data_IF_044795041116
#
_entry.id   IF_044795041116
#
_cell.length_a   1.000
_cell.length_b   1.000
_cell.length_c   1.000
_cell.angle_alpha   90.00
_cell.angle_beta   90.00
_cell.angle_gamma   90.00
#
_symmetry.space_group_name_H-M   'P 1'
#
loop_
_entity.id
_entity.type
_entity.pdbx_description
1 polymer ?
#
# COMPACT_ATOMS: atom_id res chain seq x y z
N UNK A 1 -33.84 34.17 16.09
CA UNK A 1 -32.13 34.50 15.92
C UNK A 1 -31.82 33.45 15.28
N UNK A 2 -31.47 33.67 13.98
CA UNK A 2 -31.10 32.72 13.05
C UNK A 2 -29.92 31.33 13.82
N UNK A 3 -30.67 29.84 13.27
CA UNK A 3 -29.80 28.80 13.20
C UNK A 3 -28.24 28.63 13.40
N UNK A 4 -27.60 28.88 14.95
CA UNK A 4 -26.14 29.37 14.18
C UNK A 4 -25.26 27.71 14.18
N UNK A 5 -26.10 26.16 14.34
CA UNK A 5 -25.08 25.11 14.11
C UNK A 5 -26.60 24.39 13.34
N UNK A 6 -26.25 23.59 12.13
CA UNK A 6 -27.08 22.47 11.76
C UNK A 6 -26.55 21.14 12.07
N UNK A 7 -27.59 20.76 12.99
CA UNK A 7 -27.34 19.63 13.76
C UNK A 7 -27.63 18.14 12.66
N UNK A 8 -28.17 18.25 11.84
CA UNK A 8 -28.46 17.06 10.92
C UNK A 8 -27.58 17.49 10.16
N UNK A 9 -26.35 18.26 10.11
CA UNK A 9 -25.16 18.07 9.24
C UNK A 9 -23.51 18.07 9.99
N UNK A 10 -24.19 18.19 11.48
CA UNK A 10 -23.13 17.48 12.26
C UNK A 10 -22.80 16.66 12.09
N UNK A 11 -24.17 15.71 12.31
CA UNK A 11 -24.68 14.52 12.52
C UNK A 11 -23.94 13.23 10.65
N UNK A 12 -24.15 13.81 9.54
CA UNK A 12 -24.33 13.89 8.22
C UNK A 12 -25.43 12.91 8.21
N UNK A 13 -26.66 13.49 8.55
CA UNK A 13 -28.15 12.87 8.26
C UNK A 13 -29.06 13.17 7.52
N UNK A 14 -30.24 13.20 7.01
CA UNK A 14 -31.41 13.79 6.66
C UNK A 14 -31.87 14.38 8.10
N UNK A 15 -32.96 15.36 7.48
CA UNK A 15 -33.97 15.63 8.44
C UNK A 15 -35.58 14.93 8.66
N UNK A 16 -34.83 13.58 7.83
CA UNK A 16 -36.12 12.68 7.99
C UNK A 16 -35.45 11.16 8.52
N UNK A 17 -34.45 11.04 8.79
CA UNK A 17 -33.75 10.60 10.06
C UNK A 17 -34.92 10.30 11.02
N UNK A 18 -34.74 8.65 11.22
CA UNK A 18 -35.42 8.21 12.29
C UNK A 18 -34.84 8.44 13.60
N UNK A 19 -35.10 8.55 14.69
CA UNK A 19 -34.26 8.36 16.40
C UNK A 19 -33.17 7.29 16.27
N UNK A 20 -33.39 5.90 15.82
CA UNK A 20 -32.50 5.04 15.84
C UNK A 20 -31.65 5.62 15.25
N UNK A 21 -31.48 5.97 13.46
CA UNK A 21 -30.46 6.39 12.92
C UNK A 21 -30.27 7.54 13.25
N UNK A 22 -30.18 8.54 13.55
CA UNK A 22 -29.63 9.68 14.82
C UNK A 22 -28.71 8.91 15.71
N UNK A 23 -29.43 8.02 16.33
CA UNK A 23 -28.25 7.76 17.65
C UNK A 23 -27.31 6.81 17.12
N UNK A 24 -27.38 6.15 16.19
CA UNK A 24 -26.60 5.20 15.60
C UNK A 24 -25.67 6.43 14.46
N UNK A 25 -26.07 6.95 14.27
CA UNK A 25 -24.75 8.38 13.77
C UNK A 25 -24.06 9.16 14.58
N UNK A 26 -24.58 9.26 15.32
CA UNK A 26 -24.15 10.46 17.09
C UNK A 26 -23.17 8.84 17.11
N UNK A 27 -23.54 7.66 17.66
CA UNK A 27 -22.99 6.67 18.16
C UNK A 27 -21.20 6.54 17.35
N UNK A 28 -21.32 6.56 16.33
CA UNK A 28 -20.62 6.66 14.92
C UNK A 28 -19.29 7.89 15.25
N UNK A 29 -20.56 8.65 14.97
CA UNK A 29 -19.29 10.31 15.06
C UNK A 29 -18.87 10.29 16.85
N UNK A 30 -18.90 10.14 17.87
CA UNK A 30 -18.66 9.76 19.03
C UNK A 30 -17.24 9.21 19.23
N UNK A 31 -17.62 7.94 18.82
CA UNK A 31 -16.36 6.69 18.85
C UNK A 31 -15.30 7.75 17.51
N UNK A 32 -15.51 8.21 16.55
CA UNK A 32 -14.32 8.71 16.01
C UNK A 32 -13.71 10.31 16.72
N UNK A 33 -14.39 10.93 17.24
CA UNK A 33 -14.11 12.43 17.66
C UNK A 33 -13.34 11.85 18.74
N UNK A 34 -14.26 11.67 20.01
CA UNK A 34 -13.31 11.17 21.03
C UNK A 34 -11.66 10.19 20.88
N UNK A 35 -11.83 9.52 19.80
CA UNK A 35 -10.23 9.54 20.09
C UNK A 35 -9.26 10.17 19.91
N UNK A 36 -9.82 11.64 19.11
CA UNK A 36 -8.72 12.75 18.76
C UNK A 36 -8.60 13.39 19.83
N UNK A 37 -9.70 13.38 20.81
CA UNK A 37 -9.13 14.20 21.96
C UNK A 37 -8.10 14.05 22.71
N UNK A 38 -7.62 12.85 22.52
CA UNK A 38 -6.06 12.51 23.14
C UNK A 38 -4.97 12.86 21.70
N UNK A 39 -5.21 13.10 20.78
CA UNK A 39 -3.94 13.32 19.96
C UNK A 39 -3.01 14.31 20.32
N UNK A 40 -1.84 14.34 19.62
CA UNK A 40 -0.23 14.85 20.55
C UNK A 40 -0.66 16.03 20.21
N UNK A 41 -1.37 16.50 18.96
CA UNK A 41 -1.01 17.80 18.70
C UNK A 41 -2.74 18.77 19.30
N UNK A 42 -2.32 19.62 19.98
CA UNK A 42 -2.63 20.68 20.65
C UNK A 42 -3.74 21.27 19.66
N UNK A 43 -3.91 21.40 18.63
CA UNK A 43 -5.10 22.15 17.64
C UNK A 43 -6.32 20.88 17.53
N UNK A 44 -6.01 19.90 17.32
CA UNK A 44 -6.64 18.38 16.77
C UNK A 44 -7.36 18.22 17.76
N UNK A 45 -6.71 18.43 19.14
CA UNK A 45 -7.46 18.07 20.51
C UNK A 45 -8.65 18.97 20.55
N UNK A 46 -8.23 20.29 20.94
CA UNK A 46 -9.25 21.48 20.64
C UNK A 46 -10.80 21.59 19.80
N UNK A 47 -10.20 21.08 18.35
CA UNK A 47 -11.08 20.84 17.13
C UNK A 47 -11.90 19.57 17.86
N UNK A 48 -11.26 18.77 18.43
CA UNK A 48 -12.28 17.22 18.51
C UNK A 48 -13.09 17.31 19.62
N UNK A 49 -12.59 17.71 20.64
CA UNK A 49 -13.46 18.21 21.63
C UNK A 49 -14.87 19.44 21.44
N UNK A 50 -14.43 20.49 20.45
CA UNK A 50 -15.38 21.61 19.93
C UNK A 50 -16.27 20.45 19.00
N UNK A 51 -15.97 19.44 18.40
CA UNK A 51 -16.78 18.63 17.31
C UNK A 51 -17.94 17.55 18.09
N UNK A 52 -16.98 17.15 19.53
CA UNK A 52 -17.40 15.61 20.29
C UNK A 52 -18.64 16.97 21.14
N UNK A 53 -18.13 18.13 21.82
CA UNK A 53 -19.64 19.13 22.10
C UNK A 53 -20.91 19.42 21.30
N UNK A 54 -20.60 19.38 20.41
CA UNK A 54 -21.55 19.80 18.90
C UNK A 54 -22.48 18.54 18.88
N UNK A 55 -21.48 17.31 18.99
CA UNK A 55 -22.09 16.08 18.38
C UNK A 55 -23.62 15.88 20.05
N UNK A 56 -22.98 16.14 21.04
CA UNK A 56 -23.42 15.82 22.26
C UNK A 56 -24.84 16.94 22.08
N UNK A 57 -24.36 18.48 21.65
CA UNK A 57 -26.10 19.13 21.45
C UNK A 57 -26.51 18.58 20.21
N UNK A 58 -26.24 18.28 19.42
CA UNK A 58 -27.00 17.44 18.05
C UNK A 58 -27.98 16.40 18.96
N UNK A 59 -27.33 15.61 19.62
CA UNK A 59 -28.03 14.32 19.63
C UNK A 59 -29.06 14.98 21.38
N UNK A 60 -28.68 16.39 21.96
CA UNK A 60 -29.83 16.33 22.63
C UNK A 60 -31.01 17.07 22.75
N UNK A 61 -30.84 17.89 21.27
CA UNK A 61 -32.03 18.25 20.96
C UNK A 61 -32.29 17.40 19.55
N UNK A 62 -32.32 16.14 18.64
CA UNK A 62 -32.53 15.80 17.83
C UNK A 62 -33.53 14.49 18.68
N UNK A 63 -32.89 13.78 19.74
CA UNK A 63 -33.56 12.72 20.45
C UNK A 63 -34.69 12.84 21.40
N UNK A 64 -34.68 14.50 21.63
CA UNK A 64 -35.78 15.05 21.88
C UNK A 64 -37.21 14.75 21.30
N UNK A 65 -38.50 14.40 20.93
CA UNK A 65 -39.10 14.98 20.16
C UNK A 65 -39.65 16.09 20.42
N UNK A 66 -39.65 17.05 21.23
CA UNK A 66 -40.50 18.33 21.41
C UNK A 66 -39.26 19.48 20.77
N UNK A 67 -38.01 18.85 21.43
CA UNK A 67 -36.69 20.30 20.88
C UNK A 67 -36.90 20.04 19.74
N UNK A 68 -36.85 18.44 19.11
CA UNK A 68 -36.42 18.55 17.57
C UNK A 68 -37.71 19.14 16.80
N UNK A 69 -38.90 19.18 17.36
CA UNK A 69 -39.64 19.90 16.71
C UNK A 69 -39.96 20.84 16.62
N UNK A 70 -39.54 22.00 17.95
CA UNK A 70 -39.61 23.32 17.90
C UNK A 70 -37.74 23.60 17.14
N UNK A 71 -36.41 22.63 17.46
CA UNK A 71 -35.73 23.27 16.31
C UNK A 71 -35.94 23.41 14.40
N UNK A 72 -36.41 22.13 14.53
CA UNK A 72 -37.10 22.27 12.91
C UNK A 72 -37.99 23.26 12.11
N UNK A 73 -38.57 23.35 13.34
CA UNK A 73 -39.35 25.00 12.81
C UNK A 73 -39.04 25.85 13.15
N UNK A 74 -37.94 26.14 13.95
CA UNK A 74 -36.70 27.21 13.61
C UNK A 74 -35.93 27.46 12.05
N UNK A 75 -35.34 25.93 12.42
CA UNK A 75 -34.99 25.55 11.00
C UNK A 75 -35.37 26.33 10.16
N UNK A 76 -36.65 25.73 9.75
CA UNK A 76 -37.13 26.40 9.05
C UNK A 76 -37.77 27.57 8.26
N UNK A 77 -38.40 28.42 9.39
CA UNK A 77 -38.49 29.82 9.62
C UNK A 77 -37.38 30.58 9.35
N UNK A 78 -36.34 30.21 9.97
CA UNK A 78 -34.90 31.36 10.11
C UNK A 78 -33.92 30.73 9.47
N UNK A 79 -33.69 29.45 8.97
CA UNK A 79 -32.94 29.09 7.71
C UNK A 79 -31.72 28.73 8.71
N UNK A 80 -30.58 28.07 8.62
CA UNK A 80 -29.53 27.95 8.97
C UNK A 80 -29.11 29.14 8.47
N UNK A 81 -28.20 30.03 10.05
CA UNK A 81 -27.62 31.49 9.80
C UNK A 81 -26.64 31.07 8.82
N UNK A 82 -26.28 31.00 7.29
CA UNK A 82 -25.58 31.10 6.68
C UNK A 82 -24.71 32.39 7.01
N UNK A 83 -23.56 32.42 7.18
CA UNK A 83 -22.63 33.11 7.52
C UNK A 83 -22.54 34.20 6.61
N UNK A 84 -23.37 35.21 6.62
CA UNK A 84 -23.36 35.46 5.56
C UNK A 84 -22.06 36.23 5.04
N UNK A 85 -21.88 35.58 4.19
CA UNK A 85 -20.77 36.20 2.74
C UNK A 85 -20.44 37.33 3.47
N UNK A 86 -18.85 36.94 4.30
CA UNK A 86 -18.15 38.20 4.10
C UNK A 86 -17.35 37.67 2.61
N UNK A 87 -17.48 38.54 1.90
CA UNK A 87 -16.57 38.18 0.57
C UNK A 87 -15.61 36.88 0.41
N UNK A 88 -16.06 36.06 -0.25
CA UNK A 88 -15.31 34.73 -0.44
C UNK A 88 -13.77 35.07 -0.94
N UNK A 89 -13.36 36.35 -0.63
CA UNK A 89 -12.05 36.36 -0.83
C UNK A 89 -11.10 35.75 0.70
N UNK A 90 -11.27 35.87 1.70
CA UNK A 90 -10.82 34.92 2.56
C UNK A 90 -10.77 33.74 2.55
N UNK A 91 -11.78 32.65 2.53
CA UNK A 91 -11.71 31.54 2.81
C UNK A 91 -11.07 31.28 0.87
N UNK A 92 -11.06 31.75 0.10
CA UNK A 92 -10.43 31.27 -1.46
C UNK A 92 -8.91 31.86 -1.54
N UNK A 93 -8.32 32.62 -0.64
CA UNK A 93 -7.31 33.31 -0.44
C UNK A 93 -6.73 32.23 0.56
N UNK A 94 -7.30 31.56 2.03
CA UNK A 94 -6.57 30.52 2.50
C UNK A 94 -6.60 28.97 1.75
N UNK A 95 -7.42 29.32 1.08
CA UNK A 95 -7.40 27.73 -0.11
C UNK A 95 -6.75 27.71 -0.98
N UNK A 96 -6.51 29.12 -1.96
CA UNK A 96 -4.89 29.32 -2.37
C UNK A 96 -3.54 28.84 -2.09
N UNK A 97 -3.40 29.96 -0.77
CA UNK A 97 -2.49 29.21 0.18
C UNK A 97 -1.97 27.80 0.94
N UNK A 98 -3.20 27.10 0.96
CA UNK A 98 -2.62 25.78 0.93
C UNK A 98 -2.81 24.81 0.17
N UNK A 99 -3.14 25.19 -1.30
CA UNK A 99 -3.03 24.73 -2.30
C UNK A 99 -1.69 25.09 -2.75
N UNK A 100 -1.05 26.31 -2.74
CA UNK A 100 0.23 26.40 -2.97
C UNK A 100 1.25 25.96 -2.43
N UNK A 101 1.04 26.13 -0.88
CA UNK A 101 1.64 25.08 -0.12
C UNK A 101 2.07 23.56 -0.07
N UNK A 102 0.72 23.02 -0.55
CA UNK A 102 0.61 21.79 -1.45
C UNK A 102 1.68 21.76 -2.44
N UNK A 103 1.76 22.85 -3.21
CA UNK A 103 2.31 22.84 -4.50
C UNK A 103 3.92 22.74 -4.37
N UNK A 104 4.41 22.97 -3.68
CA UNK A 104 5.43 23.19 -3.21
C UNK A 104 5.98 22.27 -1.85
N UNK A 105 4.76 21.82 -1.56
CA UNK A 105 5.21 20.16 -0.91
C UNK A 105 5.76 21.01 0.97
N UNK A 106 5.37 21.77 1.17
CA UNK A 106 5.02 22.73 2.60
C UNK A 106 3.71 22.00 3.11
N UNK A 107 3.85 20.91 3.54
CA UNK A 107 2.64 20.77 4.07
C UNK A 107 2.16 20.93 5.22
N UNK A 108 2.71 21.14 6.38
CA UNK A 108 2.60 21.44 7.48
C UNK A 108 1.47 23.20 7.11
N UNK A 109 2.29 24.24 6.52
CA UNK A 109 1.91 25.11 6.16
C UNK A 109 -0.02 25.04 5.15
N UNK A 110 0.31 24.16 4.38
CA UNK A 110 -0.76 23.96 3.70
C UNK A 110 -1.81 23.48 5.24
N UNK A 111 -1.51 22.46 5.93
CA UNK A 111 -2.64 21.83 6.60
C UNK A 111 -3.06 22.95 7.62
N UNK A 112 -2.32 24.10 8.06
CA UNK A 112 -2.56 25.02 9.00
C UNK A 112 -3.38 25.92 8.05
N UNK A 113 -2.92 26.33 6.90
CA UNK A 113 -3.73 27.42 5.82
C UNK A 113 -5.70 26.59 5.76
N UNK A 114 -5.76 25.52 5.45
CA UNK A 114 -6.51 24.14 5.47
C UNK A 114 -7.53 24.30 6.20
N UNK A 115 -6.69 24.41 7.25
CA UNK A 115 -7.78 24.00 9.06
C UNK A 115 -7.98 25.47 9.07
N UNK A 116 -7.57 26.79 9.20
CA UNK A 116 -7.62 27.69 9.21
C UNK A 116 -9.37 28.29 8.18
N UNK A 117 -8.93 27.61 6.77
CA UNK A 117 -10.00 27.51 6.08
C UNK A 117 -11.91 27.11 6.37
N UNK A 118 -11.21 25.78 6.91
CA UNK A 118 -12.44 24.81 7.44
C UNK A 118 -13.12 25.57 8.84
N UNK A 119 -12.14 26.19 9.84
CA UNK A 119 -12.51 26.54 10.72
C UNK A 119 -13.25 27.94 11.09
N UNK A 120 -12.78 28.78 9.87
CA UNK A 120 -13.24 30.74 9.75
C UNK A 120 -14.07 31.00 8.94
N UNK A 121 -14.31 29.53 7.50
CA UNK A 121 -15.54 30.31 6.60
C UNK A 121 -16.07 28.90 6.17
N UNK A 122 -16.19 27.68 6.74
CA UNK A 122 -17.06 26.80 6.58
C UNK A 122 -16.44 25.32 6.28
N UNK A 123 -17.50 24.62 5.79
CA UNK A 123 -16.85 23.16 5.57
C UNK A 123 -17.34 23.31 4.51
N UNK A 124 -16.52 23.19 3.39
CA UNK A 124 -16.70 22.92 1.91
C UNK A 124 -16.03 21.42 1.82
N UNK A 125 -16.43 20.80 0.57
CA UNK A 125 -15.77 19.88 0.29
C UNK A 125 -14.15 19.67 0.31
N UNK A 126 -14.39 21.17 -0.75
CA UNK A 126 -12.51 21.37 -1.23
C UNK A 126 -11.75 21.52 0.14
N UNK A 127 -11.81 22.68 1.13
CA UNK A 127 -11.34 22.37 2.22
C UNK A 127 -11.06 21.54 3.04
N UNK A 128 -11.89 20.45 2.99
CA UNK A 128 -11.71 18.86 3.48
C UNK A 128 -10.64 18.20 2.55
N UNK A 129 -10.80 18.41 1.99
CA UNK A 129 -9.56 17.82 0.59
C UNK A 129 -8.00 18.34 0.86
N UNK A 130 -8.52 19.71 0.73
CA UNK A 130 -6.51 19.90 0.57
C UNK A 130 -6.53 19.50 2.15
N UNK A 131 -7.01 19.88 3.50
CA UNK A 131 -6.56 19.47 4.62
C UNK A 131 -6.19 18.15 4.86
N UNK A 132 -7.15 17.59 4.12
CA UNK A 132 -6.79 15.81 4.04
C UNK A 132 -5.42 15.37 3.09
N UNK A 133 -5.32 16.26 2.50
CA UNK A 133 -3.91 16.21 1.38
C UNK A 133 -2.77 17.08 2.34
N UNK A 134 -2.94 17.71 2.62
CA UNK A 134 -1.90 18.40 3.90
C UNK A 134 -1.41 17.37 4.74
N UNK A 135 -2.50 16.48 5.31
CA UNK A 135 -2.23 16.01 6.53
C UNK A 135 -1.66 14.42 6.06
N UNK A 136 -2.13 13.92 4.94
CA UNK A 136 -1.49 12.95 4.81
C UNK A 136 0.28 13.01 4.49
N UNK A 137 0.47 14.52 3.63
CA UNK A 137 2.12 14.48 3.55
C UNK A 137 2.65 14.99 4.40
N UNK A 138 2.05 14.86 6.09
CA UNK A 138 2.70 15.08 7.15
C UNK A 138 2.28 13.72 8.19
N UNK A 139 2.07 12.72 6.98
CA UNK A 139 2.00 11.11 7.77
C UNK A 139 0.85 11.21 9.00
N UNK A 140 0.05 12.02 9.32
CA UNK A 140 -1.20 11.90 9.90
C UNK A 140 -2.31 11.01 9.25
N UNK A 141 -2.20 10.15 8.75
CA UNK A 141 -3.17 9.27 7.47
C UNK A 141 -4.52 9.16 8.37
N UNK A 142 -4.58 9.44 9.37
CA UNK A 142 -5.94 8.54 10.52
C UNK A 142 -6.57 10.07 10.30
N UNK A 143 -5.85 11.42 10.35
CA UNK A 143 -6.51 12.65 10.14
C UNK A 143 -6.89 13.02 8.77
N UNK A 144 -5.61 12.26 7.52
CA UNK A 144 -6.22 12.49 6.48
C UNK A 144 -7.50 11.60 5.98
N UNK A 145 -7.51 10.71 6.49
CA UNK A 145 -8.75 9.33 6.14
C UNK A 145 -10.24 9.84 6.51
N UNK A 146 -9.78 10.99 7.97
CA UNK A 146 -11.60 11.26 7.85
C UNK A 146 -11.58 12.71 7.58
N UNK A 147 -10.68 13.49 6.89
CA UNK A 147 -10.80 14.59 6.34
C UNK A 147 -11.09 14.34 4.53
N UNK A 148 -10.69 12.99 4.36
CA UNK A 148 -11.23 12.41 3.06
C UNK A 148 -12.33 12.22 2.88
N UNK A 149 -12.98 11.42 4.04
CA UNK A 149 -13.98 10.66 4.25
C UNK A 149 -15.40 12.24 4.09
N UNK A 150 -14.67 13.40 4.64
CA UNK A 150 -15.96 14.57 4.85
C UNK A 150 -15.72 15.09 3.76
N UNK A 151 -15.05 15.01 2.54
CA UNK A 151 -14.43 15.56 1.53
C UNK A 151 -16.14 15.09 0.49
N UNK A 152 -15.62 13.91 0.71
CA UNK A 152 -16.57 12.67 -0.24
C UNK A 152 -18.04 12.81 0.11
N UNK A 153 -18.22 12.73 1.53
CA UNK A 153 -19.50 12.63 2.14
C UNK A 153 -20.41 14.04 1.24
N UNK A 154 -19.45 15.42 1.36
CA UNK A 154 -20.36 16.56 0.92
C UNK A 154 -19.87 16.45 -1.01
N UNK A 155 -19.13 15.77 -1.56
CA UNK A 155 -19.50 15.71 -2.79
C UNK A 155 -18.70 14.75 -3.16
N UNK A 156 -19.83 13.23 -3.48
CA UNK A 156 -19.50 12.33 -3.51
C UNK A 156 -19.26 11.99 -4.89
N UNK A 157 -19.81 12.83 -6.03
CA UNK A 157 -19.33 12.50 -7.45
C UNK A 157 -17.72 13.09 -7.55
N UNK A 158 -17.11 13.38 -6.77
CA UNK A 158 -15.63 14.30 -7.57
C UNK A 158 -14.76 12.98 -7.05
N UNK A 159 -13.76 12.49 -8.06
CA UNK A 159 -13.52 11.56 -8.40
C UNK A 159 -11.86 11.42 -7.99
N UNK A 160 -11.38 12.89 -7.73
CA UNK A 160 -10.10 12.93 -7.29
C UNK A 160 -10.19 12.61 -5.73
N UNK A 161 -11.38 13.42 -5.14
CA UNK A 161 -11.52 13.03 -3.32
C UNK A 161 -11.58 11.63 -3.24
N UNK A 162 -12.04 10.63 -3.92
CA UNK A 162 -12.03 8.98 -3.99
C UNK A 162 -10.99 8.69 -4.26
N UNK A 163 -9.91 9.08 -5.18
CA UNK A 163 -8.50 8.89 -5.56
C UNK A 163 -7.92 9.27 -4.58
N UNK A 164 -7.88 10.60 -4.07
CA UNK A 164 -6.92 10.71 -2.45
C UNK A 164 -7.19 9.52 -1.29
N UNK A 165 -8.12 9.32 -1.41
CA UNK A 165 -9.27 8.54 -0.10
C UNK A 165 -8.28 7.44 -0.49
N UNK A 166 -8.16 6.90 -1.41
CA UNK A 166 -7.53 5.66 -2.25
C UNK A 166 -5.84 5.44 -1.60
N UNK A 167 -5.75 6.90 -1.89
CA UNK A 167 -4.08 6.91 -1.55
C UNK A 167 -3.72 6.88 -0.20
N UNK A 168 -4.39 7.68 0.37
CA UNK A 168 -4.78 7.62 2.18
C UNK A 168 -4.69 5.79 2.99
N UNK A 169 -5.47 5.44 2.19
CA UNK A 169 -5.52 3.84 2.28
C UNK A 169 -4.67 2.92 1.82
N UNK A 170 -4.38 3.45 1.08
CA UNK A 170 -2.71 2.16 0.38
C UNK A 170 -1.41 2.92 1.61
N UNK A 171 -1.45 4.09 1.90
CA UNK A 171 -0.05 4.34 3.06
C UNK A 171 -0.60 3.71 4.21
N UNK A 172 -1.96 3.60 4.87
CA UNK A 172 -2.24 2.99 5.85
C UNK A 172 -2.16 1.44 5.91
N UNK A 173 -1.66 1.26 4.38
CA UNK A 173 -1.86 -0.40 4.73
C UNK A 173 -3.36 -1.69 4.18
N UNK A 174 -4.03 -0.63 3.89
CA UNK A 174 -5.74 -0.95 3.92
C UNK A 174 -5.78 -0.95 2.79
N UNK A 175 -5.39 -1.74 2.04
CA UNK A 175 -5.28 -1.98 0.20
C UNK A 175 -6.78 -2.38 -0.29
N UNK A 176 -7.51 -3.09 0.54
CA UNK A 176 -9.11 -4.01 0.54
C UNK A 176 -9.69 -2.27 0.11
N UNK A 177 -9.39 -1.15 1.41
CA UNK A 177 -10.26 -0.05 1.23
C UNK A 177 -9.54 0.47 -0.15
N UNK A 178 -8.18 0.97 -0.32
CA UNK A 178 -7.67 1.79 -1.66
C UNK A 178 -8.00 1.16 -2.73
N UNK A 179 -8.18 -0.32 -3.33
CA UNK A 179 -8.69 -0.69 -3.99
C UNK A 179 -10.14 -0.17 -4.42
N UNK A 180 -11.11 0.03 -3.55
CA UNK A 180 -12.66 0.47 -3.47
C UNK A 180 -12.88 1.94 -3.96
N UNK A 181 -11.82 2.66 -3.15
CA UNK A 181 -11.90 4.06 -3.67
C UNK A 181 -11.49 4.23 -4.67
N UNK A 182 -10.29 3.36 -5.53
CA UNK A 182 -9.77 3.85 -7.14
C UNK A 182 -11.06 3.25 -7.73
N UNK A 183 -12.06 2.34 -7.50
CA UNK A 183 -12.97 1.79 -8.01
C UNK A 183 -14.12 2.88 -7.83
N UNK A 184 -14.36 3.36 -7.17
CA UNK A 184 -15.38 4.93 -6.91
C UNK A 184 -14.85 5.94 -7.76
N UNK A 185 -13.51 6.30 -8.10
CA UNK A 185 -12.62 7.08 -8.65
C UNK A 185 -12.62 6.76 -10.21
N UNK A 186 -12.78 5.73 -10.66
CA UNK A 186 -12.73 4.78 -11.56
C UNK A 186 -13.79 5.08 -12.80
N UNK A 187 -15.30 5.06 -11.78
CA UNK A 187 -16.73 5.05 -11.92
C UNK A 187 -17.31 6.64 -12.44
N UNK A 188 -16.80 7.30 -11.94
CA UNK A 188 -16.57 8.82 -11.76
C UNK A 188 -15.99 9.19 -13.43
N UNK A 189 -14.88 8.57 -13.65
CA UNK A 189 -14.12 9.51 -14.45
C UNK A 189 -13.10 8.36 -14.59
N UNK A 190 -13.15 8.62 -16.01
CA UNK A 190 -12.31 7.54 -17.20
C UNK A 190 -10.69 7.45 -16.99
N UNK A 191 -10.77 8.16 -16.41
CA UNK A 191 -9.06 8.48 -16.28
C UNK A 191 -8.18 6.89 -16.07
N UNK A 192 -7.10 6.71 -16.83
CA UNK A 192 -6.21 5.64 -16.70
C UNK A 192 -5.63 5.21 -15.52
N UNK A 193 -5.26 6.75 -14.68
CA UNK A 193 -4.58 6.98 -13.55
C UNK A 193 -5.54 5.54 -12.24
N UNK A 194 -6.78 5.75 -12.09
CA UNK A 194 -7.17 4.85 -11.26
C UNK A 194 -6.84 3.40 -11.48
N UNK A 195 -7.04 3.16 -13.06
CA UNK A 195 -6.95 1.29 -12.93
C UNK A 195 -5.56 1.12 -12.95
N UNK A 196 -4.54 2.04 -13.28
CA UNK A 196 -3.48 1.95 -12.76
C UNK A 196 -2.47 1.44 -11.42
N UNK A 197 -3.38 2.47 -10.23
CA UNK A 197 -3.38 2.97 -8.77
C UNK A 197 -4.17 1.34 -8.43
N UNK A 198 -5.15 0.70 -8.84
CA UNK A 198 -5.50 -0.21 -8.40
C UNK A 198 -4.66 -1.28 -8.70
N UNK A 199 -4.06 -1.77 -10.14
CA UNK A 199 -3.36 -2.47 -10.41
C UNK A 199 -1.68 -2.59 -9.63
N UNK A 200 -1.37 -1.14 -9.32
CA UNK A 200 -0.12 -1.71 -8.69
C UNK A 200 -0.87 -2.03 -7.28
N UNK A 201 -2.01 -1.67 -6.36
CA UNK A 201 -2.07 -2.15 -5.21
C UNK A 201 -1.95 -4.22 -5.43
N UNK A 202 -2.52 -4.48 -6.49
CA UNK A 202 -2.35 -5.78 -6.82
C UNK A 202 -0.98 -6.46 -6.97
N UNK A 203 -0.07 -5.53 -7.60
CA UNK A 203 1.40 -6.20 -7.39
C UNK A 203 1.62 -6.33 -5.79
N UNK A 204 1.68 -5.42 -5.30
CA UNK A 204 2.18 -5.13 -3.82
C UNK A 204 1.41 -6.13 -2.84
N UNK A 205 0.34 -6.85 -3.36
CA UNK A 205 -0.29 -7.54 -2.63
C UNK A 205 0.45 -9.18 -3.30
N UNK A 206 1.06 -8.71 -4.35
CA UNK A 206 1.59 -10.65 -5.23
C UNK A 206 0.76 -10.99 -5.60
N UNK A 207 -0.55 -10.29 -5.94
CA UNK A 207 -1.70 -10.85 -6.78
C UNK A 207 -1.13 -10.43 -8.61
N UNK A 208 -0.39 -11.13 -8.78
CA UNK A 208 0.19 -10.74 -10.16
C UNK A 208 -0.50 -11.16 -11.23
N UNK A 209 -1.00 -12.31 -10.98
CA UNK A 209 -2.65 -12.72 -12.01
C UNK A 209 -3.48 -11.63 -13.20
N UNK A 210 -4.15 -10.50 -11.52
CA UNK A 210 -4.85 -9.99 -11.49
C UNK A 210 -4.23 -8.56 -11.88
N UNK A 211 -2.91 -7.91 -11.65
CA UNK A 211 -2.35 -7.01 -11.97
C UNK A 211 -2.30 -7.48 -13.27
N UNK A 212 -1.62 -8.34 -14.06
CA UNK A 212 -1.45 -8.31 -15.66
C UNK A 212 -2.68 -7.81 -15.83
N UNK A 213 -3.83 -8.78 -16.03
CA UNK A 213 -5.14 -8.84 -16.53
C UNK A 213 -5.82 -7.28 -16.34
N UNK A 214 -5.77 -7.09 -15.50
CA UNK A 214 -6.19 -5.60 -15.15
C UNK A 214 -5.53 -4.62 -15.71
N UNK A 215 -4.31 -4.17 -15.71
CA UNK A 215 -3.79 -3.45 -16.88
C UNK A 215 -3.31 -3.79 -18.28
N UNK A 216 -3.30 -5.05 -19.02
CA UNK A 216 -3.69 -5.48 -19.81
C UNK A 216 -5.25 -4.99 -20.29
N UNK A 217 -6.31 -4.86 -19.70
CA UNK A 217 -7.71 -4.72 -20.11
C UNK A 217 -7.61 -2.78 -20.29
N UNK A 218 -6.37 -2.72 -19.42
CA UNK A 218 -6.34 -0.94 -19.66
C UNK A 218 -5.34 -0.22 -20.51
N UNK A 219 -4.56 -1.21 -20.66
CA UNK A 219 -3.85 -0.78 -22.04
C UNK A 219 -4.83 -1.28 -23.58
N UNK A 220 -5.61 -2.43 -23.54
CA UNK A 220 -6.37 -2.70 -25.03
C UNK A 220 -7.29 -1.40 -25.12
N UNK A 221 -7.70 -1.01 -23.70
CA UNK A 221 -8.90 0.09 -23.98
C UNK A 221 -8.31 1.45 -24.58
N UNK A 222 -7.31 1.90 -24.14
CA UNK A 222 -6.75 3.09 -24.43
C UNK A 222 -5.14 2.93 -25.37
N UNK A 223 -5.08 2.33 -26.27
CA UNK A 223 -4.25 2.24 -27.43
C UNK A 223 -3.43 3.38 -27.42
N UNK A 224 -2.36 3.58 -26.97
CA UNK A 224 -1.46 4.69 -27.42
C UNK A 224 -1.14 5.52 -26.15
N UNK A 225 -2.13 5.03 -25.04
CA UNK A 225 -1.49 5.95 -24.17
C UNK A 225 -0.48 5.64 -23.00
N UNK A 226 0.37 6.01 -22.68
CA UNK A 226 1.94 5.81 -22.29
C UNK A 226 1.69 5.47 -20.94
N UNK A 227 0.99 5.75 -20.15
CA UNK A 227 0.75 5.76 -18.66
C UNK A 227 0.43 3.95 -18.65
N UNK A 228 -0.78 3.68 -19.42
CA UNK A 228 -1.06 2.48 -19.77
C UNK A 228 -0.38 1.49 -20.46
N UNK A 229 0.51 1.74 -21.47
CA UNK A 229 1.56 1.07 -21.74
C UNK A 229 2.78 0.73 -21.08
N UNK A 230 3.21 1.70 -20.05
CA UNK A 230 3.97 1.64 -19.51
C UNK A 230 3.96 0.22 -18.23
N UNK A 231 2.46 0.59 -17.05
CA UNK A 231 2.08 0.07 -15.79
C UNK A 231 1.90 -1.10 -16.55
N UNK A 232 1.81 -1.79 -17.39
CA UNK A 232 0.99 -3.20 -18.51
C UNK A 232 2.65 -3.75 -18.20
N UNK A 233 3.25 -3.13 -18.85
CA UNK A 233 4.96 -3.76 -18.80
C UNK A 233 5.91 -3.77 -17.76
N UNK A 234 5.43 -2.96 -16.66
CA UNK A 234 5.73 -3.07 -15.09
C UNK A 234 5.23 -4.80 -14.73
N UNK A 235 3.77 -4.43 -14.87
CA UNK A 235 3.15 -5.79 -14.08
C UNK A 235 3.74 -6.92 -14.54
N UNK A 236 3.85 -6.82 -16.10
CA UNK A 236 4.76 -8.20 -16.90
C UNK A 236 5.75 -8.60 -16.15
N UNK A 237 7.19 -7.18 -16.07
CA UNK A 237 8.32 -7.36 -15.51
C UNK A 237 8.18 -7.94 -13.78
N UNK A 238 7.46 -7.24 -13.37
CA UNK A 238 7.51 -7.72 -11.78
C UNK A 238 6.36 -9.26 -11.92
N UNK A 239 6.02 -9.47 -12.74
CA UNK A 239 5.15 -11.01 -12.74
C UNK A 239 5.96 -12.13 -13.56
N UNK A 240 6.86 -11.41 -14.06
CA UNK A 240 8.39 -12.66 -14.61
C UNK A 240 9.09 -12.44 -13.26
N UNK A 241 9.80 -11.50 -12.41
CA UNK A 241 10.66 -11.61 -11.53
C UNK A 241 10.00 -12.62 -10.29
N UNK A 242 8.40 -12.94 -10.28
CA UNK A 242 7.90 -13.50 -8.82
C UNK A 242 7.64 -14.91 -9.63
N UNK A 243 8.08 -15.81 -10.58
CA UNK A 243 7.83 -16.88 -11.03
C UNK A 243 8.95 -17.68 -10.10
N UNK A 244 10.24 -17.45 -10.36
CA UNK A 244 11.21 -18.23 -9.37
C UNK A 244 10.46 -18.89 -7.97
N UNK A 245 10.37 -20.11 -7.34
CA UNK A 245 9.97 -20.33 -6.29
C UNK A 245 11.32 -20.05 -5.71
N UNK A 246 12.44 -20.10 -5.60
CA UNK A 246 13.08 -19.73 -4.62
C UNK A 246 13.70 -18.28 -4.97
N UNK A 247 12.90 -17.20 -4.14
CA UNK A 247 12.99 -15.86 -3.48
C UNK A 247 13.89 -15.41 -2.00
N UNK A 248 14.83 -14.57 -2.24
CA UNK A 248 15.45 -13.65 -0.75
C UNK A 248 15.60 -12.47 -1.21
N UNK A 249 14.49 -11.83 0.03
CA UNK A 249 14.49 -10.45 -0.91
C UNK A 249 13.87 -10.11 -1.88
N UNK A 250 14.73 -9.26 -2.63
CA UNK A 250 15.05 -8.46 -4.10
C UNK A 250 15.94 -9.44 -4.91
N UNK A 251 16.10 -10.70 -4.72
CA UNK A 251 16.54 -11.69 -5.75
C UNK A 251 15.97 -12.79 -5.37
N UNK A 252 15.93 -13.65 -6.95
CA UNK A 252 15.53 -15.02 -6.94
C UNK A 252 16.36 -15.66 -7.60
N UNK A 253 16.27 -17.06 -7.58
CA UNK A 253 17.07 -18.11 -8.05
C UNK A 253 16.13 -19.35 -9.18
N UNK A 254 16.41 -19.02 -10.21
CA UNK A 254 15.89 -19.37 -11.66
C UNK A 254 16.46 -21.21 -11.32
N UNK A 255 15.79 -22.39 -10.61
CA UNK A 255 16.17 -23.48 -10.53
C UNK A 255 15.28 -24.52 -11.53
N UNK A 256 14.45 -23.88 -12.81
CA UNK A 256 14.20 -24.84 -13.92
C UNK A 256 14.03 -24.59 -15.00
N UNK A 257 13.86 -25.60 -16.15
CA UNK A 257 14.01 -24.65 -17.10
C UNK A 257 12.18 -24.18 -17.77
N UNK A 258 11.41 -24.86 -17.17
CA UNK A 258 9.90 -24.25 -16.79
C UNK A 258 9.72 -22.61 -16.52
N UNK A 259 10.73 -22.22 -15.35
CA UNK A 259 10.44 -20.85 -14.61
C UNK A 259 11.36 -19.99 -15.84
N UNK A 260 12.44 -20.28 -16.82
CA UNK A 260 12.60 -19.71 -17.95
C UNK A 260 11.96 -19.64 -19.07
N UNK A 261 11.41 -20.68 -19.25
CA UNK A 261 10.51 -20.86 -20.96
C UNK A 261 9.16 -19.80 -20.31
N UNK A 262 8.52 -19.53 -18.94
CA UNK A 262 7.68 -18.94 -18.66
C UNK A 262 8.03 -17.45 -18.39
N UNK A 263 9.18 -17.38 -17.55
CA UNK A 263 9.63 -15.87 -17.80
C UNK A 263 9.99 -15.15 -18.73
N UNK A 264 10.26 -15.99 -20.10
CA UNK A 264 10.41 -15.73 -21.53
C UNK A 264 9.52 -15.05 -21.94
N UNK A 265 8.44 -15.69 -21.88
CA UNK A 265 7.17 -15.37 -22.49
C UNK A 265 6.63 -14.61 -22.00
N UNK A 266 6.99 -13.31 -20.74
CA UNK A 266 6.10 -11.92 -20.16
C UNK A 266 7.63 -11.09 -21.48
N UNK A 267 8.91 -11.44 -21.12
CA UNK A 267 10.33 -10.56 -22.06
C UNK A 267 9.62 -10.69 -23.36
N UNK A 268 8.83 -11.85 -24.19
CA UNK A 268 8.82 -11.47 -25.20
C UNK A 268 7.48 -10.48 -25.47
N UNK A 269 6.35 -10.79 -24.60
CA UNK A 269 5.51 -9.62 -24.49
C UNK A 269 5.51 -8.21 -24.47
N UNK A 270 6.30 -7.97 -23.23
CA UNK A 270 7.23 -6.99 -23.50
C UNK A 270 8.01 -6.16 -24.27
N UNK A 271 8.67 -7.12 -24.77
CA UNK A 271 9.45 -6.32 -25.56
C UNK A 271 8.42 -6.05 -27.42
N UNK A 272 7.50 -6.64 -27.31
CA UNK A 272 6.10 -6.64 -28.87
C UNK A 272 5.34 -5.26 -28.45
N UNK A 273 5.24 -4.49 -27.15
CA UNK A 273 5.03 -3.14 -26.78
C UNK A 273 5.62 -1.80 -27.48
N UNK A 274 4.71 -1.36 -27.87
CA UNK A 274 5.09 -0.29 -28.89
C UNK A 274 5.65 1.33 -27.42
N UNK A 275 6.84 1.95 -27.79
CA UNK A 275 6.94 2.69 -27.14
C UNK A 275 7.43 3.18 -25.27
N UNK A 276 7.97 1.93 -25.82
CA UNK A 276 8.55 1.75 -24.30
C UNK A 276 9.34 2.60 -23.26
N UNK A 277 9.61 2.57 -22.13
CA UNK A 277 10.36 3.03 -21.33
C UNK A 277 11.83 2.95 -21.77
N UNK A 278 12.82 3.66 -21.72
CA UNK A 278 13.77 3.37 -21.85
C UNK A 278 14.66 2.24 -20.91
N UNK A 279 14.17 2.85 -19.74
CA UNK A 279 14.98 1.89 -18.63
C UNK A 279 14.32 0.63 -18.32
N UNK A 280 13.45 0.80 -18.58
CA UNK A 280 12.24 -0.64 -18.07
C UNK A 280 12.52 -1.69 -19.54
N UNK A 281 12.92 -1.27 -20.52
CA UNK A 281 13.51 -1.74 -22.19
C UNK A 281 14.66 -2.28 -21.60
N UNK A 282 15.62 -1.15 -21.43
CA UNK A 282 17.04 -1.97 -20.91
C UNK A 282 16.90 -2.80 -19.31
N UNK A 283 15.98 -3.06 -18.20
CA UNK A 283 16.09 -4.06 -17.69
C UNK A 283 15.58 -5.40 -18.45
N UNK A 284 14.55 -5.66 -18.85
CA UNK A 284 13.77 -6.68 -19.67
C UNK A 284 14.54 -7.07 -21.13
N UNK A 285 15.71 -6.19 -21.23
CA UNK A 285 17.01 -6.94 -21.78
C UNK A 285 18.36 -7.66 -21.17
N UNK A 286 18.43 -7.17 -20.06
CA UNK A 286 18.92 -7.79 -18.67
C UNK A 286 18.60 -9.28 -18.49
N UNK A 287 17.15 -9.03 -18.14
CA UNK A 287 16.67 -10.28 -17.44
C UNK A 287 16.95 -11.19 -19.17
N UNK A 288 16.96 -10.93 -20.17
CA UNK A 288 16.50 -12.00 -21.91
C UNK A 288 17.93 -12.11 -21.78
N UNK A 289 19.11 -11.71 -21.56
CA UNK A 289 20.77 -11.96 -21.58
C UNK A 289 20.58 -12.93 -20.26
N UNK A 290 20.04 -12.45 -19.23
CA UNK A 290 20.68 -13.54 -18.15
C UNK A 290 20.05 -14.89 -18.52
N UNK A 291 18.79 -15.20 -18.87
CA UNK A 291 17.76 -16.16 -19.16
C UNK A 291 18.54 -17.06 -20.53
N UNK A 292 19.14 -16.32 -21.39
CA UNK A 292 20.13 -16.84 -22.37
C UNK A 292 20.90 -17.67 -21.85
N UNK A 293 22.04 -16.95 -21.24
CA UNK A 293 22.70 -17.51 -20.08
C UNK A 293 22.91 -18.55 -19.31
N UNK A 294 21.39 -18.76 -18.70
CA UNK A 294 20.88 -19.87 -18.27
C UNK A 294 20.84 -21.18 -19.28
N UNK A 295 20.02 -20.55 -20.66
CA UNK A 295 20.10 -21.82 -21.29
C UNK A 295 21.05 -22.41 -21.90
N UNK A 296 22.43 -21.60 -21.99
CA UNK A 296 23.34 -22.29 -22.32
C UNK A 296 24.41 -22.93 -20.74
N UNK A 297 23.57 -23.24 -20.15
CA UNK A 297 23.56 -24.07 -19.14
C UNK A 297 22.94 -25.59 -18.79
N UNK A 298 23.49 -26.86 -18.65
CA UNK A 298 22.72 -27.27 -17.55
C UNK A 298 22.44 -27.24 -16.41
N UNK A 299 21.04 -27.39 -16.24
CA UNK A 299 20.70 -27.92 -14.40
C UNK A 299 21.06 -29.38 -14.12
N UNK A 300 21.48 -29.14 -13.32
CA UNK A 300 22.07 -30.53 -12.65
C UNK A 300 21.01 -30.54 -11.03
N UNK A 301 20.51 -31.78 -11.30
CA UNK A 301 19.88 -31.34 -9.86
C UNK A 301 21.06 -32.33 -8.57
N UNK A 302 21.78 -32.84 -9.14
CA UNK A 302 22.82 -33.70 -8.59
C UNK A 302 24.00 -32.81 -8.20
N UNK A 303 23.83 -31.39 -9.02
CA UNK A 303 24.94 -30.51 -8.49
C UNK A 303 25.32 -30.77 -6.75
N UNK A 304 24.48 -31.03 -6.06
CA UNK A 304 24.34 -31.02 -4.42
C UNK A 304 25.54 -32.06 -4.16
N UNK A 305 26.04 -33.19 -5.26
CA UNK A 305 26.62 -34.03 -5.01
C UNK A 305 27.95 -33.56 -6.16
N UNK A 306 28.00 -32.68 -6.76
CA UNK A 306 28.90 -32.48 -7.65
C UNK A 306 30.33 -32.13 -6.46
N UNK A 307 30.89 -32.52 -5.71
CA UNK A 307 32.06 -32.29 -5.06
C UNK A 307 33.16 -33.40 -5.61
N UNK A 308 32.53 -33.83 -6.60
CA UNK A 308 34.03 -35.14 -7.62
C UNK A 308 34.84 -34.21 -8.25
N UNK A 309 34.16 -32.56 -8.54
CA UNK A 309 35.30 -32.17 -9.63
C UNK A 309 35.60 -30.96 -9.11
N UNK A 310 35.95 -30.36 -8.34
CA UNK A 310 37.08 -29.28 -7.69
C UNK A 310 38.43 -30.40 -7.35
N UNK A 311 39.11 -30.01 -8.10
CA UNK A 311 40.21 -30.76 -7.75
C UNK A 311 41.04 -30.98 -6.39
N UNK A 312 41.68 -31.96 -6.33
CA UNK A 312 42.24 -32.99 -4.97
C UNK A 312 42.31 -32.20 -4.01
N UNK A 313 42.11 -30.87 -3.59
CA UNK A 313 42.68 -30.14 -2.66
C UNK A 313 41.86 -29.85 -1.84
N UNK A 314 40.01 -29.27 -2.36
CA UNK A 314 39.01 -29.32 -1.36
C UNK A 314 38.42 -30.17 -0.53
N UNK A 315 38.72 -31.92 -1.23
CA UNK A 315 38.32 -33.07 -0.61
C UNK A 315 38.87 -33.14 0.77
N UNK A 316 40.09 -32.29 1.19
CA UNK A 316 40.59 -32.04 2.13
C UNK A 316 40.21 -31.82 3.56
N UNK A 317 39.71 -30.70 2.88
CA UNK A 317 38.44 -29.76 4.34
C UNK A 317 37.32 -30.65 4.77
N UNK A 318 37.05 -31.58 4.19
CA UNK A 318 35.27 -32.57 4.61
C UNK A 318 36.39 -33.30 5.56
N UNK A 319 37.53 -33.79 5.00
CA UNK A 319 38.18 -34.61 5.59
C UNK A 319 38.56 -34.34 6.70
N UNK A 320 39.30 -33.06 6.81
CA UNK A 320 39.89 -32.13 7.94
C UNK A 320 38.43 -31.92 9.07
N UNK A 321 37.37 -31.75 8.88
CA UNK A 321 36.04 -31.51 9.52
C UNK A 321 36.11 -33.14 10.38
N UNK A 322 36.29 -33.53 9.55
CA UNK A 322 35.29 -35.30 10.00
C UNK A 322 36.42 -36.18 11.18
N UNK A 323 38.34 -35.82 10.48
CA UNK A 323 39.20 -36.01 11.03
C UNK A 323 39.72 -34.96 12.18
N UNK A 324 39.27 -33.93 12.30
CA UNK A 324 39.46 -33.55 13.85
C UNK A 324 38.89 -33.78 14.95
N UNK A 325 37.43 -34.48 14.71
CA UNK A 325 36.52 -35.07 15.87
C UNK A 325 37.66 -35.65 16.75
N UNK A 326 38.17 -36.67 16.14
CA UNK A 326 39.22 -37.87 17.27
C UNK A 326 40.06 -36.83 17.65
N UNK A 327 40.74 -35.25 16.98
CA UNK A 327 41.83 -34.95 17.86
C UNK A 327 41.60 -34.12 19.20
N UNK A 328 40.87 -34.68 19.96
CA UNK A 328 40.10 -34.61 21.43
C UNK A 328 40.14 -35.39 21.77
N UNK A 329 41.09 -35.35 22.62
CA UNK A 329 41.37 -36.65 23.72
C UNK A 329 40.40 -37.14 24.60
N UNK A 330 40.09 -38.13 24.35
CA UNK A 330 38.88 -38.99 24.99
C UNK A 330 38.60 -38.25 26.63
N UNK A 331 39.63 -38.19 27.25
CA UNK A 331 39.38 -37.63 28.18
C UNK A 331 38.69 -36.25 28.82
N UNK A 332 38.79 -35.28 28.13
CA UNK A 332 38.67 -33.79 27.45
C UNK A 332 37.24 -34.13 27.76
N UNK A 333 36.59 -34.78 26.71
CA UNK A 333 34.88 -35.09 26.48
C UNK A 333 34.96 -35.94 27.51
N UNK A 334 34.87 -36.81 28.00
CA UNK A 334 34.15 -37.60 29.19
C UNK A 334 33.73 -36.89 30.90
N UNK A 335 34.26 -35.60 30.88
CA UNK A 335 33.93 -34.55 31.56
C UNK A 335 32.47 -34.15 31.87
N UNK A 336 31.70 -33.49 30.31
CA UNK A 336 31.05 -32.78 30.05
C UNK A 336 29.88 -33.59 29.74
N UNK A 337 29.74 -34.56 28.70
CA UNK A 337 28.50 -35.32 28.57
C UNK A 337 29.05 -36.71 27.92
N UNK A 338 28.86 -37.67 28.77
CA UNK A 338 28.68 -39.38 28.08
C UNK A 338 29.42 -39.58 27.10
N UNK A 339 30.70 -40.17 26.87
CA UNK A 339 30.31 -40.46 24.99
C UNK A 339 29.30 -41.78 24.67
N UNK A 340 28.53 -41.04 23.75
CA UNK A 340 27.11 -42.11 23.57
C UNK A 340 26.03 -41.99 23.56
N UNK A 341 25.57 -40.08 24.19
CA UNK A 341 24.61 -40.07 23.42
C UNK A 341 23.65 -39.88 22.31
N UNK A 342 22.87 -40.15 21.81
CA UNK A 342 22.48 -40.57 20.64
C UNK A 342 21.94 -39.47 19.96
N UNK A 343 21.31 -38.45 20.65
CA UNK A 343 21.25 -36.72 21.22
C UNK A 343 22.22 -36.38 20.50
N UNK A 344 23.25 -36.05 20.20
CA UNK A 344 24.58 -35.07 20.42
C UNK A 344 24.88 -35.37 18.91
N UNK A 345 25.21 -36.76 18.20
CA UNK A 345 24.87 -37.27 17.00
C UNK A 345 23.90 -37.23 15.83
N UNK A 346 22.48 -36.78 16.54
CA UNK A 346 21.97 -36.67 15.90
C UNK A 346 21.80 -35.19 15.79
N UNK A 347 21.92 -34.44 16.59
CA UNK A 347 21.77 -33.06 16.34
C UNK A 347 23.38 -32.43 16.04
N UNK A 348 24.56 -33.17 15.63
CA UNK A 348 25.42 -32.84 14.71
C UNK A 348 25.15 -33.06 13.36
N UNK A 349 24.33 -34.08 12.85
CA UNK A 349 23.77 -34.92 11.59
C UNK A 349 22.59 -33.64 11.30
N UNK A 350 21.77 -32.96 12.10
CA UNK A 350 21.05 -32.21 12.10
C UNK A 350 21.60 -30.81 11.39
N UNK A 351 22.83 -30.35 11.91
CA UNK A 351 23.16 -29.47 11.70
C UNK A 351 23.86 -29.56 10.41
N UNK A 352 24.54 -30.73 10.28
CA UNK A 352 25.15 -30.84 9.21
C UNK A 352 24.16 -31.15 7.65
N UNK A 353 22.79 -31.54 8.26
CA UNK A 353 21.56 -31.67 6.92
C UNK A 353 20.86 -30.09 7.04
N UNK A 354 20.73 -29.30 7.94
CA UNK A 354 20.45 -27.95 7.70
C UNK A 354 21.55 -27.26 7.21
N UNK A 355 23.00 -27.50 7.47
CA UNK A 355 24.16 -26.25 6.70
C UNK A 355 24.01 -26.86 5.22
N UNK A 356 23.88 -28.13 4.89
CA UNK A 356 23.86 -28.72 3.47
C UNK A 356 22.54 -28.35 2.88
N UNK A 357 21.54 -28.43 3.33
CA UNK A 357 20.04 -27.88 3.14
C UNK A 357 20.65 -26.26 2.27
N UNK A 358 20.72 -25.28 3.64
CA UNK A 358 21.16 -24.22 3.40
C UNK A 358 21.82 -23.22 2.27
N UNK A 359 23.49 -24.49 2.14
CA UNK A 359 24.63 -24.17 1.43
C UNK A 359 24.36 -24.61 -0.02
N UNK A 360 23.64 -25.50 0.06
CA UNK A 360 23.62 -26.78 -1.41
C UNK A 360 22.25 -26.24 -2.42
N UNK A 361 21.89 -24.81 -2.77
CA UNK A 361 21.04 -25.09 -3.36
C UNK A 361 21.69 -25.40 -5.12
N UNK A 362 20.57 -26.44 -5.74
CA UNK A 362 20.14 -26.63 -7.54
C UNK A 362 21.16 -25.73 -8.35
N UNK A 363 22.20 -26.03 -8.78
CA UNK A 363 22.77 -24.60 -9.76
C UNK A 363 23.40 -25.46 -11.09
N UNK A 364 23.87 -24.40 -12.11
CA UNK A 364 23.64 -24.57 -13.49
C UNK A 364 25.26 -25.11 -13.57
N UNK A 365 25.29 -25.77 -13.96
CA UNK A 365 26.87 -25.86 -14.82
C UNK A 365 26.85 -25.44 -16.32
N UNK A 366 27.86 -25.13 -16.22
CA UNK A 366 27.98 -24.66 -17.83
C UNK A 366 27.78 -26.44 -18.83
N UNK A 367 27.35 -25.86 -19.85
CA UNK A 367 27.46 -27.10 -20.70
C UNK A 367 28.70 -26.73 -21.78
N UNK A 368 29.57 -27.98 -21.54
CA UNK A 368 30.82 -28.04 -22.40
C UNK A 368 30.95 -28.13 -23.95
N UNK A 369 29.19 -28.77 -23.92
CA UNK A 369 29.16 -28.91 -25.77
C UNK A 369 28.92 -27.87 -26.45
N UNK A 370 28.06 -26.58 -25.44
CA UNK A 370 27.80 -25.59 -26.16
C UNK A 370 29.10 -24.86 -26.22
N UNK A 371 29.81 -24.36 -25.81
CA UNK A 371 30.77 -23.69 -26.23
C UNK A 371 31.98 -24.24 -27.18
N UNK A 372 32.04 -25.46 -28.03
CA UNK A 372 32.30 -25.87 -29.03
C UNK A 372 31.63 -25.48 -30.47
N UNK A 373 30.95 -24.80 -30.44
CA UNK A 373 30.03 -24.65 -31.43
C UNK A 373 30.38 -23.08 -31.99
#
# INVERSE_FOLDING_TARGET
MAVKVDYYDVLNIPQTATEEEILEAVKKQMRQWRKRTEAPDLGVRQEAELRVKRIEEARATLTDSNQRTAYDARLKKEGVEKETTRQDSGAGDLLEKARHYLSIGDYYSASYAAREATQQYGNSAESWYLRSRANAGIDRYEDAWYESQQAIDIEPNNAEYHFNSGMIAEEMGQYGRAIKAYQAASTIDSSVMYEVAIGNVYLELGEMERAVDLLKRTYENNPGDEMATFYYAVAMHTAAEAIPEVQDGESYLITSKEEIEAMRGYVDRIKALPNLDPDLLKSTERMEAHLDTLLKRRFDKNAVFALGDLGADMGCLGLIAVCFIPAIPPALLIGAFGAGDPLFILIAIALLVIEFYVFFKPGWKINRNVAKR
#
